data_IF_294663662130
#
_entry.id   IF_294663662130
#
_cell.length_a   1.000
_cell.length_b   1.000
_cell.length_c   1.000
_cell.angle_alpha   90.00
_cell.angle_beta   90.00
_cell.angle_gamma   90.00
#
_symmetry.space_group_name_H-M   'P 1'
#
loop_
_entity.id
_entity.type
_entity.pdbx_description
1 polymer ?
#
# COMPACT_ATOMS: atom_id res chain seq x y z
N UNK A 1 3.09 -12.77 -14.65
CA UNK A 1 3.32 -11.10 -14.35
C UNK A 1 2.28 -10.07 -13.92
N UNK A 2 2.79 -9.82 -12.89
CA UNK A 2 2.02 -9.08 -12.02
C UNK A 2 1.82 -7.28 -12.89
N UNK A 3 1.25 -7.23 -13.40
CA UNK A 3 0.64 -5.95 -14.23
C UNK A 3 0.43 -4.98 -12.86
N UNK A 4 1.49 -4.15 -12.89
CA UNK A 4 0.72 -2.91 -11.53
C UNK A 4 0.96 -1.72 -12.68
N UNK A 5 -0.23 -1.15 -12.15
CA UNK A 5 -0.10 0.30 -12.70
C UNK A 5 0.40 1.44 -11.78
N UNK A 6 1.42 2.03 -12.49
CA UNK A 6 1.15 3.67 -11.91
C UNK A 6 0.71 4.54 -12.55
N UNK A 7 -0.18 4.62 -11.73
CA UNK A 7 -1.17 6.20 -12.29
C UNK A 7 -0.79 7.81 -11.33
N UNK A 8 -0.42 8.43 -11.75
CA UNK A 8 0.68 9.96 -11.25
C UNK A 8 -0.85 10.93 -11.66
N UNK A 9 -1.86 11.35 -10.76
CA UNK A 9 -2.58 12.69 -11.53
C UNK A 9 -1.95 13.73 -9.75
N UNK A 10 -1.76 15.42 -10.76
CA UNK A 10 -2.17 16.16 -9.78
C UNK A 10 -3.49 16.53 -9.35
N UNK A 11 -4.28 16.14 -9.50
CA UNK A 11 -5.96 16.08 -9.27
C UNK A 11 -6.10 15.20 -8.53
N UNK A 12 -6.28 15.15 -6.99
CA UNK A 12 -6.64 13.90 -6.35
C UNK A 12 -8.01 13.07 -6.48
N UNK A 13 -9.24 13.85 -7.16
CA UNK A 13 -10.50 13.36 -7.29
C UNK A 13 -10.43 12.62 -8.32
N UNK A 14 -9.76 12.74 -9.49
CA UNK A 14 -9.32 12.24 -10.46
C UNK A 14 -8.61 10.90 -10.20
N UNK A 15 -7.48 10.56 -9.63
CA UNK A 15 -6.92 9.42 -9.04
C UNK A 15 -7.77 8.68 -8.84
N UNK A 16 -8.56 8.97 -7.55
CA UNK A 16 -9.06 7.88 -7.15
C UNK A 16 -10.40 7.71 -7.76
N UNK A 17 -11.12 8.39 -8.75
CA UNK A 17 -11.90 7.92 -9.67
C UNK A 17 -11.20 6.90 -10.62
N UNK A 18 -10.19 7.29 -10.85
CA UNK A 18 -8.99 6.24 -11.43
C UNK A 18 -8.89 5.44 -10.84
N UNK A 19 -8.92 4.41 -9.61
CA UNK A 19 -7.89 3.91 -8.86
C UNK A 19 -9.46 2.98 -8.50
N UNK A 20 -10.34 3.52 -8.35
CA UNK A 20 -11.71 3.03 -8.06
C UNK A 20 -13.00 2.42 -8.99
N UNK A 21 -12.18 2.60 -10.31
CA UNK A 21 -12.68 1.40 -11.66
C UNK A 21 -12.87 0.29 -11.64
N UNK A 22 -11.81 -0.34 -10.95
CA UNK A 22 -11.57 -1.86 -11.11
C UNK A 22 -11.75 -2.08 -8.92
N UNK A 23 -11.73 -3.51 -9.11
CA UNK A 23 -11.30 -4.19 -7.92
C UNK A 23 -9.62 -4.09 -7.56
N UNK A 24 -9.04 -3.02 -7.69
CA UNK A 24 -8.07 -2.79 -7.79
C UNK A 24 -7.66 -2.14 -6.26
N UNK A 25 -6.62 -3.38 -5.69
CA UNK A 25 -6.62 -3.09 -4.43
C UNK A 25 -5.13 -1.98 -4.62
N UNK A 26 -5.43 -0.78 -4.20
CA UNK A 26 -4.24 0.27 -4.61
C UNK A 26 -3.07 0.83 -2.72
N UNK A 27 -2.45 1.91 -2.73
CA UNK A 27 -1.88 1.72 -1.78
C UNK A 27 -1.16 2.88 -2.17
N UNK A 28 -1.33 4.30 -1.53
CA UNK A 28 -0.61 5.72 -1.42
C UNK A 28 0.52 5.69 -0.23
N UNK A 29 1.52 6.36 -0.87
CA UNK A 29 2.52 6.78 -0.33
C UNK A 29 2.30 8.77 -0.16
N UNK A 30 2.15 8.82 1.02
CA UNK A 30 1.64 10.40 1.61
C UNK A 30 2.89 10.88 2.66
N UNK A 31 2.70 12.17 2.67
CA UNK A 31 3.11 12.79 3.63
C UNK A 31 2.40 13.01 5.13
N UNK A 32 2.88 13.05 6.18
CA UNK A 32 2.06 13.20 7.07
C UNK A 32 1.57 14.88 7.50
N UNK A 33 0.54 15.29 7.85
CA UNK A 33 0.14 16.49 7.76
C UNK A 33 0.87 17.58 8.65
N UNK A 34 1.58 17.03 9.65
CA UNK A 34 2.85 17.83 10.28
C UNK A 34 4.19 17.39 9.44
N UNK A 35 4.07 17.26 8.13
CA UNK A 35 5.29 16.87 7.47
C UNK A 35 6.50 15.97 8.35
N UNK A 36 6.45 15.16 9.98
CA UNK A 36 7.46 14.43 10.06
C UNK A 36 7.42 12.94 9.83
N UNK A 37 6.43 12.81 9.49
CA UNK A 37 6.44 11.27 8.67
C UNK A 37 5.42 10.95 7.65
N UNK A 38 5.91 9.83 6.86
CA UNK A 38 5.91 9.22 6.01
C UNK A 38 4.44 7.78 6.07
N UNK A 39 3.55 8.16 5.31
CA UNK A 39 2.47 6.93 5.73
C UNK A 39 2.25 6.51 4.79
N UNK A 40 2.32 4.76 4.45
CA UNK A 40 2.10 4.36 3.29
C UNK A 40 -0.03 4.32 3.70
N UNK A 41 -0.85 4.29 2.89
CA UNK A 41 -2.61 3.86 2.69
C UNK A 41 -2.56 2.91 2.37
N UNK A 42 -3.43 1.86 2.76
CA UNK A 42 -3.56 0.22 1.97
C UNK A 42 -4.95 0.56 1.67
N UNK A 43 -5.93 0.32 0.66
CA UNK A 43 -7.32 -0.23 -0.24
C UNK A 43 -7.11 -1.08 -0.52
N UNK A 44 -7.51 -1.86 0.50
CA UNK A 44 -7.98 -3.39 -0.07
C UNK A 44 -8.87 -3.65 -0.76
N UNK A 45 -10.08 -3.08 -0.24
CA UNK A 45 -11.57 -2.76 -0.28
C UNK A 45 -12.40 -1.04 -0.50
N UNK A 46 -13.31 -1.30 -0.69
CA UNK A 46 -14.02 -0.32 -0.59
C UNK A 46 -14.65 0.08 0.87
N UNK A 47 -14.62 -1.13 1.87
CA UNK A 47 -15.05 -0.65 3.42
C UNK A 47 -13.57 -0.33 3.89
N UNK A 48 -12.37 -1.13 3.88
CA UNK A 48 -10.98 -1.10 4.52
C UNK A 48 -10.06 -0.57 4.21
N UNK A 49 -9.93 0.45 5.11
CA UNK A 49 -8.68 1.48 4.63
C UNK A 49 -7.53 1.07 5.96
N UNK A 50 -5.82 0.67 5.45
CA UNK A 50 -5.08 0.47 6.79
C UNK A 50 -4.38 1.70 6.51
N UNK A 51 -3.89 1.90 7.25
CA UNK A 51 -2.96 3.17 7.17
C UNK A 51 -1.70 2.86 8.46
N UNK A 52 -0.48 3.05 7.82
CA UNK A 52 0.67 2.80 8.80
C UNK A 52 1.78 3.99 8.30
N UNK A 53 2.75 4.20 9.76
CA UNK A 53 3.66 4.76 9.52
C UNK A 53 5.05 4.04 8.52
N UNK A 54 5.86 4.67 8.30
CA UNK A 54 6.90 3.68 6.99
C UNK A 54 7.82 2.78 8.43
N UNK A 55 8.20 3.11 9.47
CA UNK A 55 8.34 2.34 10.33
C UNK A 55 8.06 0.68 10.36
N UNK A 56 6.49 1.26 10.87
CA UNK A 56 5.68 0.12 11.18
C UNK A 56 5.75 -0.83 10.21
N UNK A 57 5.61 -0.12 8.88
CA UNK A 57 4.80 -1.11 7.47
C UNK A 57 6.28 -1.39 6.88
N UNK A 58 7.80 -1.37 7.49
CA UNK A 58 8.66 -2.00 7.01
C UNK A 58 8.92 -3.02 7.88
N UNK A 59 8.44 -3.14 9.55
CA UNK A 59 8.33 -4.16 10.28
C UNK A 59 7.64 -5.26 9.64
N UNK A 60 6.55 -5.01 9.47
CA UNK A 60 5.49 -5.50 8.62
C UNK A 60 6.01 -6.62 7.69
N UNK A 61 6.62 -5.81 6.82
CA UNK A 61 7.23 -6.51 5.43
C UNK A 61 8.50 -7.32 5.65
N UNK A 62 9.57 -7.39 6.60
CA UNK A 62 10.21 -8.06 7.28
C UNK A 62 9.68 -9.03 7.60
N UNK A 63 8.71 -9.02 8.48
CA UNK A 63 8.43 -10.30 8.81
C UNK A 63 7.42 -10.93 8.23
N UNK A 64 6.65 -10.44 7.36
CA UNK A 64 6.29 -11.59 6.18
C UNK A 64 7.16 -11.73 5.23
N UNK A 65 8.53 -11.38 5.10
CA UNK A 65 9.39 -12.02 3.89
C UNK A 65 10.04 -13.44 5.04
N UNK A 66 10.41 -13.19 6.29
CA UNK A 66 11.14 -13.76 7.02
C UNK A 66 10.15 -15.27 7.20
N UNK A 67 8.27 -14.89 7.30
CA UNK A 67 8.05 -15.87 7.66
C UNK A 67 7.45 -16.84 6.08
N UNK A 68 7.68 -16.61 4.90
CA UNK A 68 7.94 -16.87 3.77
C UNK A 68 8.75 -17.40 3.66
N UNK A 69 9.84 -17.40 3.98
CA UNK A 69 11.14 -18.00 3.63
C UNK A 69 10.80 -19.37 4.69
N UNK A 70 10.88 -18.98 5.92
CA UNK A 70 10.29 -20.27 6.46
C UNK A 70 9.68 -21.55 5.83
N UNK A 71 8.55 -21.19 5.37
CA UNK A 71 7.62 -22.03 4.56
C UNK A 71 8.05 -22.44 3.64
N UNK A 72 9.01 -21.53 2.77
CA UNK A 72 9.37 -22.45 1.77
C UNK A 72 10.44 -23.44 2.14
N UNK A 73 11.28 -23.37 2.82
CA UNK A 73 12.15 -24.24 3.53
C UNK A 73 11.42 -25.89 4.21
N UNK A 74 10.13 -25.74 4.40
CA UNK A 74 9.22 -26.80 4.00
C UNK A 74 8.68 -26.97 3.22
N UNK A 75 8.59 -26.88 1.78
CA UNK A 75 8.17 -27.52 0.91
C UNK A 75 9.01 -28.59 -0.09
#
# INVERSE_FOLDING_TARGET
MLEYSVGSSMNRDDLYAELSFNRVQFAEICLSEDRKSVNIIIYPDPENIFTFDYNEFLQLIEKAKERLLQLEALG
#
